data_IF_542548381968
#
_entry.id   IF_542548381968
#
_cell.length_a   1.000
_cell.length_b   1.000
_cell.length_c   1.000
_cell.angle_alpha   90.00
_cell.angle_beta   90.00
_cell.angle_gamma   90.00
#
_symmetry.space_group_name_H-M   'P 1'
#
loop_
_entity.id
_entity.type
_entity.pdbx_description
1 polymer ?
#
# COMPACT_ATOMS: atom_id res chain seq x y z
N UNK A 1 4.19 3.67 30.20
CA UNK A 1 4.85 3.41 29.05
C UNK A 1 4.87 3.89 28.23
N UNK A 2 3.46 4.13 27.80
CA UNK A 2 3.36 5.09 26.26
C UNK A 2 3.69 6.59 26.18
N UNK A 3 3.44 7.00 26.97
CA UNK A 3 3.95 8.39 27.33
C UNK A 3 5.67 8.58 27.22
N UNK A 4 6.33 7.75 27.89
CA UNK A 4 8.06 7.63 27.83
C UNK A 4 8.34 7.19 26.62
N UNK A 5 7.76 5.98 26.08
CA UNK A 5 8.21 5.25 24.57
C UNK A 5 7.59 6.70 23.62
N UNK A 6 6.62 7.15 23.56
CA UNK A 6 6.69 8.65 22.56
C UNK A 6 7.59 10.07 22.66
N UNK A 7 8.25 10.15 23.61
CA UNK A 7 9.00 11.35 24.42
C UNK A 7 10.33 10.80 23.70
N UNK A 8 10.74 9.48 24.19
CA UNK A 8 11.94 8.75 23.50
C UNK A 8 12.10 8.51 21.81
N UNK A 9 11.26 8.14 21.48
CA UNK A 9 10.94 7.99 20.04
C UNK A 9 11.04 9.47 18.77
N UNK A 10 10.08 10.96 19.59
CA UNK A 10 10.45 12.08 19.52
C UNK A 10 11.83 12.32 19.23
N UNK A 11 12.64 12.38 20.21
CA UNK A 11 14.05 12.28 20.53
C UNK A 11 14.92 12.00 19.70
N UNK A 12 14.31 10.56 19.43
CA UNK A 12 15.65 9.81 18.46
C UNK A 12 15.43 10.10 17.47
N UNK A 13 13.74 10.23 16.50
CA UNK A 13 13.57 10.69 15.06
C UNK A 13 14.18 12.34 15.46
N UNK A 14 14.13 13.32 16.28
CA UNK A 14 14.84 14.59 15.59
C UNK A 14 16.69 14.18 15.72
N UNK A 15 17.20 13.30 16.23
CA UNK A 15 18.26 12.90 16.02
C UNK A 15 18.97 12.58 15.02
N UNK A 16 18.13 11.44 14.25
CA UNK A 16 18.21 10.62 13.11
C UNK A 16 18.00 11.20 12.05
N UNK A 17 17.33 12.12 11.76
CA UNK A 17 16.89 13.27 10.60
C UNK A 17 17.60 14.32 10.84
N UNK A 18 18.09 14.99 11.40
CA UNK A 18 18.87 16.37 11.91
C UNK A 18 20.02 15.64 10.63
N UNK A 19 20.76 14.76 10.32
CA UNK A 19 22.14 14.20 9.76
C UNK A 19 21.83 14.24 7.73
N UNK A 20 20.77 14.70 7.44
CA UNK A 20 20.82 14.81 5.71
C UNK A 20 19.19 15.26 5.30
N UNK A 21 19.29 15.52 4.12
CA UNK A 21 17.93 16.17 3.68
C UNK A 21 17.01 14.85 3.29
N UNK A 22 15.63 15.18 2.93
CA UNK A 22 14.85 14.35 2.74
C UNK A 22 14.72 12.75 3.87
N UNK A 23 15.69 13.22 5.05
CA UNK A 23 15.26 12.18 6.05
C UNK A 23 13.48 12.40 6.60
N UNK A 24 13.08 10.93 6.75
CA UNK A 24 11.88 10.86 7.81
C UNK A 24 12.52 9.36 8.42
N UNK A 25 11.38 9.78 9.91
CA UNK A 25 11.42 8.55 10.30
C UNK A 25 10.49 8.19 11.09
N UNK A 26 10.24 7.13 11.53
CA UNK A 26 9.22 6.52 12.31
C UNK A 26 9.42 5.57 13.40
N UNK A 27 8.82 5.57 14.72
CA UNK A 27 8.92 4.39 15.25
C UNK A 27 7.57 3.75 15.29
N UNK A 28 7.70 2.37 15.72
CA UNK A 28 6.62 1.15 15.29
C UNK A 28 6.81 0.57 16.25
N UNK A 29 5.75 0.13 16.91
CA UNK A 29 5.30 -0.86 17.81
C UNK A 29 5.19 -2.02 17.55
N UNK A 30 6.30 -3.25 17.42
CA UNK A 30 5.76 -4.61 17.10
C UNK A 30 5.73 -5.65 18.20
N UNK A 31 4.98 -6.89 17.69
CA UNK A 31 5.14 -7.84 19.06
C UNK A 31 4.23 -7.17 20.14
N UNK A 32 3.00 -6.95 19.67
CA UNK A 32 2.53 -6.06 20.63
C UNK A 32 3.25 -5.29 22.04
N UNK A 33 3.79 -4.49 21.45
CA UNK A 33 4.43 -3.56 22.01
C UNK A 33 5.43 -4.26 22.97
N UNK A 34 6.65 -5.51 22.77
CA UNK A 34 7.37 -6.26 22.99
C UNK A 34 8.95 -5.75 22.36
N UNK A 35 8.42 -5.02 21.35
CA UNK A 35 9.86 -4.27 20.28
C UNK A 35 9.62 -3.27 20.00
N UNK A 36 10.65 -2.47 19.77
CA UNK A 36 9.75 -0.70 18.73
C UNK A 36 11.36 -0.81 18.01
N UNK A 37 10.31 -0.16 16.83
CA UNK A 37 12.13 -0.37 15.67
C UNK A 37 11.77 0.97 15.24
N UNK A 38 12.84 1.64 14.86
CA UNK A 38 13.22 3.09 14.43
C UNK A 38 13.21 2.80 13.07
N UNK A 39 12.74 3.35 11.88
CA UNK A 39 12.51 2.96 10.42
C UNK A 39 13.08 4.32 10.11
N UNK A 40 13.95 4.67 9.53
CA UNK A 40 14.62 5.86 8.81
C UNK A 40 14.64 5.52 7.39
N UNK A 41 14.09 6.64 6.36
CA UNK A 41 13.37 6.83 5.30
C UNK A 41 13.86 7.53 5.00
N UNK A 42 14.71 7.50 3.41
CA UNK A 42 15.04 8.61 2.89
C UNK A 42 13.98 8.94 1.31
N UNK A 43 13.09 9.96 1.56
CA UNK A 43 11.86 10.16 1.00
C UNK A 43 12.48 11.30 -0.43
N UNK A 44 11.95 10.48 -1.67
CA UNK A 44 12.02 11.57 -2.75
C UNK A 44 10.65 11.78 -3.47
N UNK A 45 10.16 12.99 -3.69
CA UNK A 45 9.04 13.90 -3.84
C UNK A 45 8.72 14.32 -5.42
N UNK A 46 9.89 14.34 -6.24
CA UNK A 46 9.89 14.29 -7.63
C UNK A 46 9.27 12.82 -8.14
N UNK A 47 8.47 12.74 -8.31
CA UNK A 47 7.99 11.04 -9.37
C UNK A 47 6.93 11.34 -10.07
N UNK A 48 7.21 11.03 -11.26
CA UNK A 48 6.99 11.26 -12.57
C UNK A 48 5.86 9.97 -13.26
N UNK A 49 4.85 10.23 -14.40
CA UNK A 49 4.86 9.01 -14.50
C UNK A 49 4.88 9.32 -15.94
N UNK A 50 5.44 7.53 -15.88
CA UNK A 50 6.27 6.97 -17.37
C UNK A 50 5.06 6.27 -18.15
N UNK A 51 4.12 5.69 -17.18
CA UNK A 51 2.81 5.01 -18.76
C UNK A 51 1.88 4.52 -17.46
N UNK A 52 0.99 4.86 -17.89
CA UNK A 52 -0.52 4.08 -16.92
C UNK A 52 -1.55 3.68 -18.13
N UNK A 53 -1.35 2.53 -18.45
CA UNK A 53 -2.07 2.12 -19.75
C UNK A 53 -3.44 1.69 -19.38
N UNK A 54 -4.61 1.97 -20.02
CA UNK A 54 -5.95 1.66 -19.93
C UNK A 54 -6.11 0.62 -19.10
N UNK A 55 -7.27 0.72 -18.69
CA UNK A 55 -7.81 0.00 -17.20
C UNK A 55 -8.04 -1.96 -17.78
N UNK A 56 -8.07 -1.58 -18.75
CA UNK A 56 -8.39 -3.12 -19.48
C UNK A 56 -7.14 -3.89 -19.58
N UNK A 57 -5.84 -3.29 -19.42
CA UNK A 57 -4.58 -3.71 -19.59
C UNK A 57 -4.10 -3.14 -18.00
N UNK A 58 -4.09 -2.02 -17.29
CA UNK A 58 -3.70 -1.82 -16.17
C UNK A 58 -4.19 -2.16 -15.07
N UNK A 59 -5.14 -2.39 -15.06
CA UNK A 59 -6.38 -3.22 -14.22
C UNK A 59 -7.03 -4.38 -14.58
N UNK A 60 -5.96 -5.24 -15.01
CA UNK A 60 -6.72 -6.43 -15.82
C UNK A 60 -7.12 -7.37 -14.45
N UNK A 61 -8.74 -7.92 -14.82
CA UNK A 61 -9.39 -8.74 -13.57
C UNK A 61 -10.03 -7.84 -12.50
N UNK A 62 -9.61 -6.36 -12.65
CA UNK A 62 -10.40 -5.80 -11.37
C UNK A 62 -11.00 -6.28 -10.25
N UNK A 63 -11.84 -5.85 -9.77
CA UNK A 63 -12.24 -6.36 -8.40
C UNK A 63 -12.66 -8.16 -8.55
N UNK A 64 -12.64 -8.58 -9.51
CA UNK A 64 -13.81 -10.23 -9.95
C UNK A 64 -12.79 -10.81 -8.62
N UNK A 65 -11.11 -10.62 -9.34
CA UNK A 65 -10.31 -12.43 -8.45
C UNK A 65 -9.78 -11.62 -7.10
N UNK A 66 -9.91 -10.42 -7.31
CA UNK A 66 -9.40 -9.66 -5.46
C UNK A 66 -9.83 -10.52 -4.39
N UNK A 67 -8.87 -11.05 -3.79
CA UNK A 67 -9.54 -11.62 -2.86
C UNK A 67 -10.00 -13.45 -2.67
N UNK A 68 -10.24 -13.90 -3.94
CA UNK A 68 -10.86 -14.94 -4.79
C UNK A 68 -10.00 -15.75 -5.38
N UNK A 69 -9.67 -16.69 -5.58
CA UNK A 69 -9.25 -18.04 -6.61
C UNK A 69 -10.49 -18.74 -7.06
N UNK A 70 -9.82 -19.09 -8.69
CA UNK A 70 -8.40 -18.38 -9.49
C UNK A 70 -7.88 -17.07 -9.60
N UNK A 71 -7.27 -16.54 -9.78
CA UNK A 71 -7.02 -15.22 -10.20
C UNK A 71 -6.33 -15.51 -11.53
N UNK A 72 -6.24 -14.13 -12.34
CA UNK A 72 -5.83 -14.00 -13.70
C UNK A 72 -6.29 -12.56 -13.88
N UNK A 73 -5.08 -11.60 -12.87
CA UNK A 73 -5.31 -10.08 -12.65
C UNK A 73 -3.65 -9.56 -13.22
N UNK A 74 -3.63 -8.63 -13.57
CA UNK A 74 -2.35 -8.05 -13.96
C UNK A 74 -2.92 -6.39 -13.68
N UNK A 75 -2.16 -5.78 -12.40
CA UNK A 75 -2.40 -4.02 -12.06
C UNK A 75 -0.56 -3.81 -12.54
N UNK A 76 -0.58 -3.01 -13.04
CA UNK A 76 0.86 -2.01 -13.00
C UNK A 76 0.64 -0.62 -13.75
N UNK A 77 1.23 0.47 -13.21
CA UNK A 77 1.52 1.68 -13.73
C UNK A 77 3.21 2.03 -13.62
N UNK A 78 3.83 2.86 -14.44
CA UNK A 78 5.09 2.39 -14.49
C UNK A 78 5.51 4.12 -14.22
N UNK A 79 6.43 4.62 -12.91
CA UNK A 79 6.76 5.99 -12.34
C UNK A 79 8.36 5.93 -12.04
N UNK A 80 8.93 7.17 -12.18
CA UNK A 80 9.76 7.15 -12.53
C UNK A 80 10.68 8.76 -11.10
N UNK A 81 11.25 8.13 -10.24
CA UNK A 81 11.64 8.82 -9.33
C UNK A 81 12.82 9.97 -10.41
N UNK A 82 12.96 11.00 -9.34
CA UNK A 82 14.03 11.72 -9.79
C UNK A 82 14.38 12.06 -9.06
N UNK A 83 15.77 13.26 -8.85
CA UNK A 83 16.68 13.72 -7.91
C UNK A 83 17.66 14.99 -8.19
N UNK A 84 18.29 15.20 -7.26
CA UNK A 84 18.95 16.20 -7.93
C UNK A 84 20.15 15.61 -8.83
N UNK A 85 21.68 16.80 -8.91
CA UNK A 85 22.62 16.08 -10.02
C UNK A 85 23.30 14.83 -9.08
N UNK A 86 23.34 15.51 -7.44
CA UNK A 86 24.38 14.52 -6.90
C UNK A 86 23.46 13.15 -6.10
N UNK A 87 21.90 13.13 -7.05
CA UNK A 87 21.14 12.01 -6.46
C UNK A 87 20.72 12.33 -5.05
N UNK A 88 20.17 13.26 -4.95
CA UNK A 88 19.89 13.09 -3.33
C UNK A 88 18.47 13.91 -3.56
N UNK A 89 17.56 13.53 -2.48
CA UNK A 89 15.95 13.94 -2.86
C UNK A 89 15.81 15.42 -3.06
N UNK A 90 14.88 16.06 -3.73
CA UNK A 90 14.70 17.43 -3.89
C UNK A 90 13.43 17.40 -4.47
N UNK A 91 12.54 18.29 -4.44
CA UNK A 91 11.33 18.95 -4.58
C UNK A 91 11.24 18.99 -6.41
N UNK A 92 10.15 19.28 -7.15
CA UNK A 92 9.88 19.30 -8.67
C UNK A 92 10.61 20.05 -8.96
N UNK A 93 11.66 20.30 -9.97
CA UNK A 93 12.41 20.76 -10.75
C UNK A 93 12.79 20.17 -11.84
N UNK A 94 12.40 21.43 -12.93
CA UNK A 94 13.23 21.05 -14.91
C UNK A 94 14.09 20.21 -14.81
N UNK A 95 15.54 20.93 -13.92
CA UNK A 95 17.02 20.30 -13.33
C UNK A 95 17.35 19.20 -13.32
N UNK A 96 15.99 18.26 -12.59
CA UNK A 96 16.30 17.17 -11.84
C UNK A 96 16.39 15.81 -12.67
N UNK A 97 17.00 14.72 -12.26
CA UNK A 97 17.56 13.91 -13.98
C UNK A 97 17.21 12.71 -12.42
N UNK A 98 17.21 11.57 -13.81
CA UNK A 98 16.55 10.29 -13.30
C UNK A 98 17.69 9.90 -12.00
N UNK A 99 16.49 9.82 -10.96
CA UNK A 99 17.52 9.11 -9.65
C UNK A 99 18.21 7.54 -10.05
N UNK A 100 19.04 7.49 -10.00
CA UNK A 100 20.62 6.10 -9.92
C UNK A 100 20.21 5.28 -8.74
N UNK A 101 19.91 4.35 -9.09
CA UNK A 101 20.00 2.91 -7.64
C UNK A 101 20.61 2.79 -7.89
N UNK A 102 21.48 2.54 -6.64
CA UNK A 102 22.92 1.72 -6.01
C UNK A 102 22.32 -0.13 -6.58
N UNK A 103 20.93 -0.40 -6.35
CA UNK A 103 20.86 -1.86 -6.82
C UNK A 103 19.17 -2.23 -7.54
N UNK A 104 19.45 -2.68 -8.25
CA UNK A 104 17.63 -2.72 -8.77
C UNK A 104 17.46 -4.25 -9.22
N UNK A 105 16.16 -4.71 -8.86
CA UNK A 105 16.23 -5.98 -9.28
C UNK A 105 15.76 -6.29 -11.11
N UNK A 106 16.40 -7.09 -11.36
CA UNK A 106 16.41 -7.70 -13.00
C UNK A 106 14.85 -8.77 -12.87
N UNK A 107 14.34 -8.11 -14.33
CA UNK A 107 13.26 -9.30 -14.65
C UNK A 107 13.49 -10.43 -15.36
N UNK A 108 13.26 -11.45 -14.52
CA UNK A 108 12.98 -12.62 -15.34
C UNK A 108 12.32 -12.88 -16.52
N UNK A 109 12.17 -13.90 -17.32
CA UNK A 109 11.63 -13.73 -18.06
C UNK A 109 11.70 -15.40 -18.44
N UNK A 110 12.65 -16.28 -17.15
CA UNK A 110 11.89 -17.60 -17.08
C UNK A 110 10.61 -18.00 -16.18
N UNK A 111 10.25 -16.99 -15.76
CA UNK A 111 9.55 -17.82 -14.83
C UNK A 111 9.70 -18.51 -13.38
N UNK A 112 8.86 -18.51 -13.19
CA UNK A 112 8.83 -19.78 -11.57
C UNK A 112 8.11 -20.96 -12.07
N UNK A 113 8.70 -22.22 -11.20
CA UNK A 113 8.41 -23.82 -10.95
C UNK A 113 7.59 -24.19 -9.73
N UNK A 114 6.89 -25.19 -10.03
CA UNK A 114 6.40 -25.74 -8.78
C UNK A 114 7.63 -26.15 -7.81
N UNK A 115 7.59 -25.48 -6.37
CA UNK A 115 8.75 -26.20 -5.97
C UNK A 115 10.05 -24.87 -5.49
N UNK A 116 9.94 -24.01 -6.19
CA UNK A 116 10.76 -23.09 -6.53
C UNK A 116 10.70 -21.95 -5.10
N UNK A 117 11.36 -21.45 -4.73
CA UNK A 117 11.38 -20.39 -3.70
C UNK A 117 11.13 -18.81 -4.02
N UNK A 118 10.04 -18.49 -3.17
CA UNK A 118 9.60 -17.02 -3.72
C UNK A 118 9.48 -16.34 -2.70
N UNK A 119 9.36 -15.24 -2.80
CA UNK A 119 9.19 -14.11 -1.52
C UNK A 119 8.54 -12.92 -2.37
N UNK A 120 7.64 -12.15 -1.35
CA UNK A 120 6.85 -10.58 -1.80
C UNK A 120 7.74 -9.68 -0.90
N UNK A 121 8.24 -8.73 -1.10
CA UNK A 121 9.25 -7.49 -0.67
C UNK A 121 8.37 -6.80 -0.56
N UNK A 122 8.27 -6.32 0.78
CA UNK A 122 7.53 -4.99 0.90
C UNK A 122 7.18 -5.13 2.46
N UNK A 123 6.41 -3.65 2.40
CA UNK A 123 5.78 -3.84 4.19
C UNK A 123 4.26 -4.00 4.35
N UNK A 124 3.92 -5.69 4.75
CA UNK A 124 2.45 -5.58 5.17
C UNK A 124 1.44 -4.91 5.47
N UNK A 125 0.29 -4.32 5.98
CA UNK A 125 -0.37 -4.90 6.56
C UNK A 125 -0.64 -5.38 7.81
N UNK A 126 -1.66 -5.70 8.05
CA UNK A 126 -2.14 -5.93 9.43
C UNK A 126 -2.52 -7.66 9.13
N UNK A 127 -1.86 -8.76 10.02
CA UNK A 127 -2.65 -10.04 10.60
C UNK A 127 -3.08 -9.83 11.83
N UNK A 128 -3.73 -10.99 11.90
CA UNK A 128 -3.96 -11.07 13.49
C UNK A 128 -4.15 -13.11 13.63
N UNK A 129 -2.72 -13.38 13.85
CA UNK A 129 -2.38 -14.25 14.30
C UNK A 129 -3.06 -15.17 15.62
N UNK A 130 -3.17 -16.26 15.89
CA UNK A 130 -2.99 -16.53 17.20
C UNK A 130 -4.56 -16.02 18.18
N UNK A 131 -5.71 -15.71 17.13
CA UNK A 131 -6.66 -15.42 18.18
C UNK A 131 -7.41 -16.58 18.92
N UNK A 132 -8.16 -16.16 19.67
CA UNK A 132 -9.18 -17.97 20.31
C UNK A 132 -10.52 -18.20 19.57
N UNK A 133 -10.65 -19.40 19.40
CA UNK A 133 -11.81 -19.87 18.84
C UNK A 133 -13.63 -18.56 18.35
N UNK A 134 -13.20 -18.18 19.87
CA UNK A 134 -14.57 -17.48 20.14
C UNK A 134 -14.41 -16.17 19.25
N UNK A 135 -12.99 -15.22 19.17
CA UNK A 135 -12.59 -14.83 18.68
C UNK A 135 -12.76 -14.75 16.73
N UNK A 136 -12.33 -15.83 16.26
CA UNK A 136 -12.33 -16.11 14.54
C UNK A 136 -14.28 -16.09 14.76
N UNK A 137 -15.10 -17.06 16.00
CA UNK A 137 -16.20 -17.21 15.41
C UNK A 137 -17.02 -15.88 15.34
N UNK A 138 -16.19 -14.41 16.32
CA UNK A 138 -16.81 -13.15 15.79
C UNK A 138 -16.40 -12.75 14.65
N UNK A 139 -15.50 -12.69 14.48
CA UNK A 139 -15.25 -12.31 12.79
C UNK A 139 -16.16 -12.99 11.66
N UNK A 140 -16.05 -13.76 11.76
CA UNK A 140 -16.77 -14.85 10.75
C UNK A 140 -18.20 -14.72 10.81
N UNK A 141 -18.71 -14.61 11.79
CA UNK A 141 -20.54 -14.61 12.23
C UNK A 141 -21.06 -13.57 12.11
N UNK A 142 -20.50 -12.44 12.85
CA UNK A 142 -21.20 -11.19 13.24
C UNK A 142 -20.35 -10.26 12.46
N UNK A 143 -19.01 -9.86 12.77
CA UNK A 143 -18.49 -8.44 12.05
C UNK A 143 -18.53 -8.43 11.07
N UNK A 144 -17.76 -9.57 9.95
CA UNK A 144 -17.73 -9.49 8.70
C UNK A 144 -19.21 -9.68 7.83
N UNK A 145 -20.00 -10.15 8.08
CA UNK A 145 -21.19 -9.96 7.64
C UNK A 145 -22.19 -8.84 7.65
N UNK A 146 -21.90 -8.22 9.10
CA UNK A 146 -22.15 -6.32 9.29
C UNK A 146 -21.52 -5.67 8.17
N UNK A 147 -20.34 -5.80 8.14
CA UNK A 147 -19.47 -5.36 7.49
C UNK A 147 -19.32 -4.96 5.70
N UNK A 148 -19.76 -6.39 5.50
CA UNK A 148 -20.17 -6.50 4.12
C UNK A 148 -21.49 -5.98 3.81
N UNK A 149 -22.27 -6.01 4.51
CA UNK A 149 -24.01 -5.46 3.77
C UNK A 149 -23.80 -3.80 4.18
N UNK A 150 -22.82 -3.12 5.05
CA UNK A 150 -22.67 -1.74 5.51
C UNK A 150 -22.52 -1.68 3.50
N UNK A 151 -21.24 -2.26 3.82
CA UNK A 151 -20.22 -1.71 2.60
C UNK A 151 -20.72 -2.32 0.96
N UNK A 152 -21.95 -3.16 0.95
CA UNK A 152 -22.39 -3.58 -0.10
C UNK A 152 -23.32 -2.21 -0.64
N UNK A 153 -23.96 -1.76 0.13
CA UNK A 153 -25.22 -0.54 0.47
C UNK A 153 -24.42 0.52 -0.36
N UNK A 154 -23.09 1.00 0.48
CA UNK A 154 -22.21 2.33 0.11
C UNK A 154 -21.66 1.71 -1.12
N UNK A 155 -21.14 0.80 -1.97
CA UNK A 155 -20.73 0.67 -3.29
C UNK A 155 -21.67 0.72 -4.26
N UNK A 156 -23.15 0.70 -3.76
CA UNK A 156 -24.35 0.15 -4.79
C UNK A 156 -24.79 1.94 -5.09
N UNK A 157 -24.56 2.38 -4.11
CA UNK A 157 -24.78 3.54 -4.19
C UNK A 157 -23.64 4.78 -4.57
N UNK A 158 -22.36 4.45 -4.46
CA UNK A 158 -21.26 4.89 -5.13
C UNK A 158 -21.30 4.71 -6.45
N UNK A 159 -21.89 3.91 -7.19
CA UNK A 159 -21.57 3.21 -8.44
C UNK A 159 -22.98 4.04 -9.51
N UNK A 160 -23.95 3.71 -8.40
CA UNK A 160 -24.82 4.66 -9.59
C UNK A 160 -24.49 6.07 -9.59
N UNK A 161 -24.16 6.85 -8.58
CA UNK A 161 -23.54 8.23 -9.07
C UNK A 161 -22.45 8.36 -9.73
N UNK A 162 -21.28 7.26 -9.50
CA UNK A 162 -20.17 7.52 -10.37
C UNK A 162 -20.48 6.79 -11.85
N UNK A 163 -21.54 6.25 -11.97
CA UNK A 163 -22.32 5.77 -13.47
C UNK A 163 -22.74 7.07 -13.96
N UNK A 164 -23.43 8.01 -13.18
CA UNK A 164 -24.20 8.65 -14.06
C UNK A 164 -23.30 10.01 -14.26
N UNK A 165 -22.30 10.64 -14.00
CA UNK A 165 -20.99 11.61 -13.69
C UNK A 165 -19.09 11.39 -13.53
N UNK A 166 -19.01 11.57 -15.05
CA UNK A 166 -17.22 11.20 -14.97
C UNK A 166 -17.01 12.27 -13.60
N UNK A 167 -17.01 13.54 -13.35
CA UNK A 167 -16.61 14.35 -12.33
C UNK A 167 -16.84 13.64 -10.94
N UNK A 168 -18.24 12.81 -10.91
CA UNK A 168 -17.86 12.42 -9.32
C UNK A 168 -17.11 11.03 -9.42
N UNK A 169 -17.35 9.98 -10.44
CA UNK A 169 -16.27 8.69 -10.77
C UNK A 169 -14.99 8.98 -10.56
N UNK A 170 -14.25 10.06 -11.18
CA UNK A 170 -12.92 10.64 -10.54
C UNK A 170 -12.68 10.79 -9.11
N UNK A 171 -13.69 11.51 -9.05
CA UNK A 171 -13.81 11.94 -7.11
C UNK A 171 -13.18 10.88 -6.44
N UNK A 172 -14.47 9.98 -6.76
CA UNK A 172 -14.94 8.86 -5.70
C UNK A 172 -13.94 7.57 -6.26
N UNK A 173 -12.92 7.40 -7.08
CA UNK A 173 -12.65 6.17 -7.22
C UNK A 173 -11.79 5.47 -6.92
N UNK A 174 -10.41 6.43 -6.32
CA UNK A 174 -9.55 6.14 -4.56
C UNK A 174 -10.82 5.67 -3.62
N UNK A 175 -11.82 6.10 -2.81
CA UNK A 175 -12.34 5.76 -2.16
C UNK A 175 -13.11 4.52 -2.51
N UNK A 176 -13.59 4.27 -3.38
CA UNK A 176 -14.69 3.10 -3.85
C UNK A 176 -13.47 2.14 -4.09
N UNK A 177 -12.91 1.90 -4.67
CA UNK A 177 -11.71 1.22 -4.34
C UNK A 177 -10.90 0.71 -2.97
N UNK A 178 -11.04 1.66 -2.13
CA UNK A 178 -10.73 1.28 -1.26
C UNK A 178 -11.74 0.24 -0.20
N UNK A 179 -13.07 0.67 -0.64
CA UNK A 179 -14.21 0.36 -0.21
C UNK A 179 -14.23 -1.17 -0.43
N UNK A 180 -14.08 -1.22 -1.85
CA UNK A 180 -14.00 -2.83 -2.45
C UNK A 180 -13.25 -3.32 -2.11
N UNK A 181 -12.07 -3.33 -2.29
CA UNK A 181 -11.01 -4.04 -1.62
C UNK A 181 -10.91 -4.76 -0.10
N UNK A 182 -11.69 -3.88 1.10
CA UNK A 182 -11.79 -4.34 1.64
C UNK A 182 -13.42 -5.43 2.24
N UNK A 183 -14.16 -4.79 1.32
CA UNK A 183 -15.77 -5.81 1.35
C UNK A 183 -15.07 -6.97 0.50
N UNK A 184 -14.34 -7.40 -0.49
CA UNK A 184 -13.87 -8.35 -1.68
C UNK A 184 -13.12 -9.51 -0.19
N UNK A 185 -12.15 -8.29 0.78
CA UNK A 185 -11.31 -9.14 1.43
C UNK A 185 -12.17 -9.88 2.44
N UNK A 186 -13.28 -9.55 3.13
CA UNK A 186 -13.95 -10.35 3.95
C UNK A 186 -15.51 -11.04 3.25
N UNK A 187 -15.17 -11.16 1.77
CA UNK A 187 -16.00 -11.98 1.50
C UNK A 187 -15.20 -13.71 0.96
N UNK A 188 -13.97 -12.91 0.67
CA UNK A 188 -13.12 -14.29 0.33
C UNK A 188 -12.31 -15.09 1.61
#
# INVERSE_FOLDING_TARGET
RDSVVKVNAEELIKEVTAEGKGLRATVESLYYGNQYFLFLYREYSDIRLVGAPPSSIGKFGGDTDNWMWPRHTGDFSIFRIYADKDNNPAEYSEDNVPYTPKKFFKISLGGVQEGDFTFVYGFPGRTQEYIMSEGVRYVSEISDPAKIALRTMRLDTQKKYMSESQKVRIQYSSKNAGVANAWKKWQG
#
